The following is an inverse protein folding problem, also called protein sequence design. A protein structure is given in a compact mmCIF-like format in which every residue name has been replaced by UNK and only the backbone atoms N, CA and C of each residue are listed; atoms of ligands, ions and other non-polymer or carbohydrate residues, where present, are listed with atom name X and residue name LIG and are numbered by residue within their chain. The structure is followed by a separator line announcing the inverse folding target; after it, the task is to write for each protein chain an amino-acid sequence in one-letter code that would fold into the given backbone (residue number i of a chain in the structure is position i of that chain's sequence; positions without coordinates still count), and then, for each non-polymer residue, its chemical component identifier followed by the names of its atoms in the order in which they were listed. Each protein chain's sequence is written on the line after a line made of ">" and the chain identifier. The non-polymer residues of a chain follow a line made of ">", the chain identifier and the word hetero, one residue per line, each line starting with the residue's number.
data_IF_701994197997
#
_entry.id   IF_701994197997
#
_cell.length_a   1.000
_cell.length_b   1.000
_cell.length_c   1.000
_cell.angle_alpha   90.00
_cell.angle_beta   90.00
_cell.angle_gamma   90.00
#
_symmetry.space_group_name_H-M   'P 1'
#
loop_
_entity.id
_entity.type
_entity.pdbx_description
1 polymer ?
#
# COMPACT_ATOMS: atom_id res chain seq x y z
N UNK A 1 -32.84 -7.83 21.93
CA UNK A 1 -31.29 -7.69 22.65
C UNK A 1 -30.33 -7.91 21.86
N UNK A 2 -29.80 -9.06 21.68
CA UNK A 2 -28.71 -9.81 20.99
C UNK A 2 -28.24 -8.64 19.92
N UNK A 3 -28.99 -8.97 18.98
CA UNK A 3 -28.51 -8.31 17.67
C UNK A 3 -27.84 -6.43 17.77
N UNK A 4 -28.48 -6.19 19.20
CA UNK A 4 -27.93 -4.50 19.07
C UNK A 4 -26.79 -4.74 19.37
N UNK A 5 -26.16 -5.88 20.36
CA UNK A 5 -24.78 -5.97 20.91
C UNK A 5 -23.72 -6.44 20.03
N UNK A 6 -24.12 -6.94 19.23
CA UNK A 6 -23.30 -7.63 18.03
C UNK A 6 -23.20 -6.45 17.26
N UNK A 7 -24.01 -5.55 17.27
CA UNK A 7 -23.84 -4.34 16.04
C UNK A 7 -23.21 -3.36 16.71
N UNK A 8 -22.78 -3.11 17.73
CA UNK A 8 -21.35 -1.82 18.55
C UNK A 8 -20.62 -2.84 18.81
N UNK A 9 -20.19 -4.27 19.01
CA UNK A 9 -19.29 -4.80 18.79
C UNK A 9 -18.07 -4.40 17.34
N UNK A 10 -18.98 -5.22 16.61
CA UNK A 10 -18.41 -4.93 14.96
C UNK A 10 -18.41 -3.29 14.84
N UNK A 11 -18.83 -2.36 15.05
CA UNK A 11 -18.75 -0.69 14.97
C UNK A 11 -17.07 -0.68 15.88
N UNK A 12 -16.90 -1.16 16.80
CA UNK A 12 -15.89 -0.72 17.75
C UNK A 12 -14.34 -1.76 17.01
N UNK A 13 -14.73 -3.01 16.18
CA UNK A 13 -13.66 -3.40 15.43
C UNK A 13 -12.98 -2.75 14.25
N UNK A 14 -13.92 -1.96 13.43
CA UNK A 14 -14.32 -1.44 12.43
C UNK A 14 -13.29 0.20 12.62
N UNK A 15 -14.53 0.45 14.11
CA UNK A 15 -12.94 1.55 14.60
C UNK A 15 -11.48 1.36 14.48
N UNK A 16 -11.37 0.17 15.37
CA UNK A 16 -9.70 -0.40 15.26
C UNK A 16 -8.94 -0.62 14.01
N UNK A 17 -9.62 -1.03 13.22
CA UNK A 17 -9.05 -1.16 11.68
C UNK A 17 -9.06 0.27 11.01
N UNK A 18 -10.01 1.04 11.01
CA UNK A 18 -9.42 2.58 10.48
C UNK A 18 -8.42 3.31 11.28
N UNK A 19 -8.38 2.56 12.80
CA UNK A 19 -7.39 3.20 13.44
C UNK A 19 -5.97 2.53 13.01
N UNK A 20 -5.61 1.45 12.85
CA UNK A 20 -4.61 1.13 12.01
C UNK A 20 -4.39 1.16 10.63
N UNK A 21 -4.57 1.38 9.62
CA UNK A 21 -4.91 2.05 8.46
C UNK A 21 -4.37 3.65 8.68
N UNK A 22 -4.73 4.44 9.44
CA UNK A 22 -4.54 5.69 9.72
C UNK A 22 -3.18 5.65 10.51
N UNK A 23 -2.49 4.83 10.92
CA UNK A 23 -1.59 5.14 11.59
C UNK A 23 -0.20 4.18 11.06
N UNK A 24 -0.69 4.03 9.82
CA UNK A 24 0.02 2.89 8.91
C UNK A 24 0.85 1.41 9.25
N UNK A 25 0.10 1.06 10.31
CA UNK A 25 0.54 -0.12 10.60
C UNK A 25 -0.19 -0.98 9.52
N UNK A 26 -0.36 -1.03 8.56
CA UNK A 26 -1.01 -1.80 7.30
C UNK A 26 -0.64 -3.58 7.70
N UNK A 27 0.41 -4.23 7.99
CA UNK A 27 0.30 -5.41 8.01
C UNK A 27 -0.64 -6.01 10.02
N UNK A 28 -0.51 -5.16 10.32
CA UNK A 28 -1.77 -5.90 11.19
C UNK A 28 -2.76 -5.31 11.12
N UNK A 29 -2.97 -4.20 10.37
CA UNK A 29 -4.58 -3.77 9.58
C UNK A 29 -5.15 -5.31 8.81
N UNK A 30 -4.68 -5.60 7.56
CA UNK A 30 -4.59 -6.48 6.77
C UNK A 30 -5.33 -7.60 7.69
N UNK A 31 -4.00 -8.38 8.84
CA UNK A 31 -4.64 -9.73 9.69
C UNK A 31 -5.92 -9.52 10.39
N UNK A 32 -5.59 -8.59 11.44
CA UNK A 32 -6.87 -8.33 11.77
C UNK A 32 -7.97 -8.07 11.02
N UNK A 33 -8.01 -7.31 10.05
CA UNK A 33 -9.42 -7.40 9.40
C UNK A 33 -9.82 -8.68 8.73
N UNK A 34 -8.47 -9.06 8.29
CA UNK A 34 -9.26 -10.72 8.07
C UNK A 34 -9.80 -11.28 8.83
N UNK A 35 -8.91 -11.42 10.11
CA UNK A 35 -9.89 -12.08 11.48
C UNK A 35 -10.94 -11.53 11.47
N UNK A 36 -11.52 -10.37 11.40
CA UNK A 36 -12.88 -9.64 11.60
C UNK A 36 -13.83 -10.73 10.90
N UNK A 37 -13.38 -10.64 9.36
CA UNK A 37 -13.79 -11.05 8.20
C UNK A 37 -14.49 -11.92 8.39
N UNK A 38 -13.42 -12.77 9.07
CA UNK A 38 -13.91 -14.72 9.57
C UNK A 38 -14.60 -14.93 10.61
N UNK A 39 -15.43 -13.68 11.27
CA UNK A 39 -16.07 -13.83 12.68
C UNK A 39 -17.45 -13.03 11.99
N UNK A 40 -17.19 -12.20 10.84
CA UNK A 40 -18.50 -12.25 10.32
C UNK A 40 -19.85 -13.07 9.87
N UNK A 41 -20.84 -12.82 10.55
CA UNK A 41 -21.89 -13.75 10.15
C UNK A 41 -22.54 -13.28 9.28
N UNK A 42 -23.36 -13.99 8.24
CA UNK A 42 -24.89 -13.37 7.66
C UNK A 42 -25.64 -12.33 8.05
N UNK A 43 -26.00 -12.00 9.03
CA UNK A 43 -26.67 -11.11 9.43
C UNK A 43 -25.89 -9.78 9.54
N UNK A 44 -24.65 -9.44 9.26
CA UNK A 44 -23.96 -8.32 9.35
C UNK A 44 -24.38 -7.52 8.24
N UNK A 45 -24.48 -6.39 8.48
CA UNK A 45 -25.02 -5.36 7.17
C UNK A 45 -24.09 -5.15 6.17
N UNK A 46 -24.24 -5.63 4.95
CA UNK A 46 -23.33 -5.58 3.58
C UNK A 46 -22.15 -4.64 3.22
N UNK A 47 -23.05 -3.12 3.61
CA UNK A 47 -22.57 -2.20 3.59
C UNK A 47 -21.15 -2.28 4.84
N UNK A 48 -20.95 -3.04 5.56
CA UNK A 48 -20.11 -3.33 6.90
C UNK A 48 -18.87 -3.91 6.51
N UNK A 49 -19.43 -4.76 5.81
CA UNK A 49 -18.93 -6.14 5.67
C UNK A 49 -18.09 -5.26 4.19
N UNK A 50 -18.25 -4.35 3.52
CA UNK A 50 -17.70 -3.96 1.90
C UNK A 50 -16.95 -2.88 2.93
N UNK A 51 -17.04 -2.17 3.72
CA UNK A 51 -15.94 -1.17 4.24
C UNK A 51 -14.89 -1.83 4.77
N UNK A 52 -15.19 -2.94 5.77
CA UNK A 52 -14.15 -4.15 5.92
C UNK A 52 -13.21 -4.47 5.35
N UNK A 53 -13.42 -5.39 3.94
CA UNK A 53 -12.90 -6.04 3.16
C UNK A 53 -12.14 -4.48 2.44
N UNK A 54 -12.79 -3.71 2.26
CA UNK A 54 -12.07 -2.29 1.48
C UNK A 54 -11.04 -2.05 2.49
N UNK A 55 -11.25 -1.65 3.38
CA UNK A 55 -9.18 -1.24 3.93
C UNK A 55 -8.85 -2.17 4.09
N UNK A 56 -9.17 -3.51 4.31
CA UNK A 56 -8.34 -5.01 3.96
C UNK A 56 -7.53 -5.19 3.03
N UNK A 57 -8.39 -4.37 1.65
CA UNK A 57 -7.80 -4.47 0.00
C UNK A 57 -6.21 -3.59 -0.11
N UNK A 58 -7.35 -2.03 0.47
CA UNK A 58 -6.19 -1.00 0.57
C UNK A 58 -4.82 -1.44 1.32
N UNK A 59 -4.89 -2.15 2.71
CA UNK A 59 -3.88 -2.80 3.30
C UNK A 59 -2.80 -3.35 2.98
N UNK A 60 -3.55 -4.43 1.84
CA UNK A 60 -2.65 -5.21 0.84
C UNK A 60 -2.24 -4.32 -0.25
N UNK A 61 -2.81 -3.75 -0.94
CA UNK A 61 -2.37 -2.76 -1.99
C UNK A 61 -1.13 -1.75 -1.53
N UNK A 62 -1.07 -1.31 -0.44
CA UNK A 62 -0.12 -0.56 0.34
C UNK A 62 1.03 -1.69 0.00
N UNK A 63 0.87 -2.50 1.27
CA UNK A 63 1.92 -3.91 1.12
C UNK A 63 2.77 -4.10 0.42
N UNK A 64 2.10 -4.17 -0.72
CA UNK A 64 2.30 -4.82 -2.13
C UNK A 64 3.29 -3.59 -3.21
N UNK A 65 3.29 -2.29 -2.75
CA UNK A 65 3.73 -1.46 -3.36
C UNK A 65 5.45 -1.56 -2.43
N UNK A 66 5.17 -1.83 -1.16
CA UNK A 66 6.41 -1.74 -0.14
C UNK A 66 7.23 -2.87 -0.24
N UNK A 67 6.36 -4.11 -1.03
CA UNK A 67 6.90 -5.03 -0.38
C UNK A 67 8.05 -5.91 -1.96
N UNK A 68 9.09 -6.57 -2.06
CA UNK A 68 9.79 -7.12 -2.69
C UNK A 68 9.15 -7.81 -4.24
N UNK A 69 9.44 -7.68 -5.49
CA UNK A 69 8.98 -8.47 -6.11
C UNK A 69 7.92 -9.86 -6.35
N UNK A 70 8.77 -10.79 -5.12
CA UNK A 70 8.90 -12.31 -4.87
C UNK A 70 7.64 -12.12 -3.97
N UNK A 71 7.24 -11.30 -3.09
CA UNK A 71 6.13 -11.13 -2.50
C UNK A 71 4.77 -10.48 -2.76
N UNK A 72 5.19 -9.29 -3.79
CA UNK A 72 4.03 -8.33 -4.37
C UNK A 72 2.91 -8.85 -4.95
N UNK A 73 3.35 -10.30 -5.84
CA UNK A 73 2.08 -11.08 -6.19
C UNK A 73 1.22 -11.52 -5.15
N UNK A 74 1.69 -11.92 -3.59
CA UNK A 74 0.59 -12.39 -2.67
C UNK A 74 -0.18 -11.15 -2.91
N UNK A 75 0.62 -10.30 -2.22
CA UNK A 75 -0.02 -9.46 -1.51
C UNK A 75 -1.18 -8.38 -2.70
N UNK A 76 -0.69 -8.52 -3.81
CA UNK A 76 -1.74 -7.35 -5.38
C UNK A 76 -2.81 -8.97 -5.15
N UNK A 77 -2.55 -10.70 -4.94
CA UNK A 77 -3.67 -11.20 -5.37
C UNK A 77 -4.87 -11.35 -4.15
N UNK A 78 -4.60 -10.77 -2.44
CA UNK A 78 -5.21 -10.63 -1.72
C UNK A 78 -5.49 -9.25 -1.98
N UNK A 79 -4.88 -8.28 -2.11
CA UNK A 79 -6.00 -7.29 -2.51
C UNK A 79 -7.00 -7.59 -3.69
N UNK A 80 -6.11 -7.95 -4.43
CA UNK A 80 -7.77 -8.05 -5.53
C UNK A 80 -9.03 -8.92 -4.61
N UNK A 81 -8.53 -10.15 -4.54
CA UNK A 81 -9.97 -11.05 -3.45
C UNK A 81 -10.68 -9.82 -2.84
N UNK A 82 -10.18 -9.04 -1.92
CA UNK A 82 -10.92 -8.43 -0.99
C UNK A 82 -11.58 -7.14 -1.46
N UNK A 83 -11.26 -6.58 -2.82
CA UNK A 83 -11.93 -5.54 -3.90
C UNK A 83 -13.16 -6.08 -4.32
N UNK A 84 -13.03 -7.56 -4.78
CA UNK A 84 -13.79 -8.31 -5.59
C UNK A 84 -15.20 -8.78 -4.34
N UNK A 85 -14.47 -8.95 -3.08
CA UNK A 85 -15.95 -9.27 -1.93
C UNK A 85 -16.29 -8.36 -1.69
N UNK A 86 -15.60 -7.05 -1.58
CA UNK A 86 -16.48 -5.63 -1.43
C UNK A 86 -17.35 -5.27 -2.24
N UNK A 87 -16.87 -5.85 -3.47
CA UNK A 87 -18.27 -5.09 -4.82
C UNK A 87 -19.30 -6.07 -4.66
N UNK A 88 -18.72 -7.28 -4.47
CA UNK A 88 -19.78 -8.23 -3.91
C UNK A 88 -20.76 -8.14 -3.05
N UNK A 89 -20.19 -7.73 -1.72
CA UNK A 89 -20.84 -7.71 -0.97
C UNK A 89 -22.41 -6.58 -0.94
N UNK A 90 -21.92 -5.35 -1.81
CA UNK A 90 -22.95 -4.13 -2.43
C UNK A 90 -23.45 -4.57 -3.15
N UNK A 91 -23.27 -5.66 -4.39
CA UNK A 91 -23.61 -5.66 -5.63
C UNK A 91 -25.22 -7.03 -5.42
N UNK A 92 -24.79 -7.74 -4.34
CA UNK A 92 -25.72 -8.77 -3.70
C UNK A 92 -27.27 -8.75 -3.87
N UNK A 93 -27.69 -9.17 -5.08
CA UNK A 93 -29.45 -8.73 -4.91
C UNK A 93 -30.15 -9.33 -3.65
N UNK A 94 -30.31 -8.72 -2.51
CA UNK A 94 -31.39 -8.72 -1.60
C UNK A 94 -32.41 -9.59 -2.52
N UNK A 95 -32.31 -10.79 -2.07
CA UNK A 95 -32.84 -12.10 -2.30
C UNK A 95 -34.03 -11.89 -3.69
N UNK A 96 -33.55 -12.24 -4.52
CA UNK A 96 -34.53 -12.50 -5.97
C UNK A 96 -35.76 -13.19 -5.00
N UNK A 97 -37.07 -12.68 -4.95
CA UNK A 97 -38.07 -13.08 -4.65
C UNK A 97 -38.87 -14.14 -5.48
N UNK A 98 -38.48 -14.84 -5.30
CA UNK A 98 -39.52 -15.85 -6.00
C UNK A 98 -40.76 -15.45 -5.70
N UNK A 99 -41.13 -14.78 -6.49
CA UNK A 99 -42.85 -14.95 -7.04
C UNK A 99 -42.87 -15.56 -8.12
N UNK A 100 -43.07 -17.64 -7.47
CA UNK A 100 -43.85 -18.06 -7.98
C UNK A 100 -45.25 -18.13 -8.60
N UNK A 101 -45.84 -17.92 -9.95
CA UNK A 101 -47.00 -17.35 -10.26
C UNK A 101 -46.85 -15.97 -10.54
N UNK A 102 -46.24 -15.82 -11.97
CA UNK A 102 -46.85 -15.22 -13.03
C UNK A 102 -46.74 -15.80 -14.14
N UNK A 103 -47.88 -16.61 -14.56
CA UNK A 103 -48.40 -17.02 -15.62
C UNK A 103 -47.73 -16.15 -16.80
N UNK A 104 -46.67 -17.26 -17.75
CA UNK A 104 -46.66 -17.38 -19.30
C UNK A 104 -47.20 -16.28 -19.89
N UNK A 105 -46.46 -15.15 -20.25
CA UNK A 105 -46.87 -14.78 -22.08
C UNK A 105 -45.37 -14.41 -22.59
N UNK A 106 -45.44 -15.16 -23.92
CA UNK A 106 -44.17 -14.53 -24.42
C UNK A 106 -44.38 -13.41 -25.73
N UNK A 107 -43.02 -12.83 -25.94
CA UNK A 107 -43.07 -12.40 -27.13
C UNK A 107 -43.32 -10.82 -27.22
N UNK A 108 -42.18 -9.72 -27.32
CA UNK A 108 -42.04 -9.40 -27.95
C UNK A 108 -40.28 -8.46 -28.19
N UNK A 109 -40.05 -9.00 -29.18
CA UNK A 109 -38.76 -7.98 -29.78
C UNK A 109 -38.73 -6.37 -29.64
N UNK A 110 -37.97 -5.51 -29.66
CA UNK A 110 -37.37 -4.92 -30.50
C UNK A 110 -36.02 -4.39 -29.58
N UNK A 111 -34.70 -4.37 -30.29
CA UNK A 111 -33.77 -3.24 -30.18
C UNK A 111 -34.11 -2.40 -29.71
N UNK A 112 -32.97 -1.64 -28.50
CA UNK A 112 -32.02 -0.63 -29.35
C UNK A 112 -30.76 -1.17 -28.77
N UNK A 113 -29.85 0.46 -29.92
CA UNK A 113 -28.78 0.01 -29.90
C UNK A 113 -28.46 1.19 -28.72
N UNK A 114 -26.81 1.40 -28.86
CA UNK A 114 -26.30 2.67 -28.47
C UNK A 114 -25.84 2.81 -26.80
N UNK A 115 -24.54 2.19 -26.70
CA UNK A 115 -24.16 3.17 -25.52
C UNK A 115 -22.84 2.71 -25.88
N UNK A 116 -22.36 3.35 -26.97
CA UNK A 116 -20.31 3.82 -26.87
C UNK A 116 -19.68 4.63 -26.30
N UNK A 117 -19.43 3.70 -24.73
CA UNK A 117 -18.48 5.13 -24.00
C UNK A 117 -17.24 4.38 -24.36
N UNK A 118 -16.54 4.05 -25.93
CA UNK A 118 -15.13 4.32 -25.91
C UNK A 118 -14.68 5.58 -25.86
N UNK A 119 -14.64 5.97 -24.60
CA UNK A 119 -13.99 7.15 -24.08
C UNK A 119 -12.19 6.06 -24.32
N UNK A 120 -12.34 7.23 -25.34
CA UNK A 120 -10.64 7.39 -26.25
C UNK A 120 -9.85 7.98 -25.19
N UNK A 121 -9.19 6.86 -23.94
CA UNK A 121 -7.72 7.29 -23.56
C UNK A 121 -6.86 7.27 -24.66
N UNK A 122 -6.85 8.34 -25.07
CA UNK A 122 -5.36 8.89 -25.82
C UNK A 122 -4.18 8.49 -25.26
N UNK A 123 -3.89 7.66 -24.92
CA UNK A 123 -2.33 6.88 -24.42
C UNK A 123 -1.51 6.98 -25.74
N UNK A 124 -1.10 8.71 -25.71
CA UNK A 124 -0.26 8.79 -26.87
C UNK A 124 0.70 8.88 -25.61
N UNK A 125 1.77 7.73 -25.02
CA UNK A 125 2.92 8.18 -24.48
C UNK A 125 3.91 8.11 -25.37
N UNK A 126 3.75 9.47 -25.52
CA UNK A 126 5.38 10.12 -26.43
C UNK A 126 6.77 9.07 -25.71
N UNK A 127 6.68 8.24 -26.21
CA UNK A 127 8.61 7.85 -26.14
C UNK A 127 9.05 8.64 -26.57
N UNK A 128 9.45 9.61 -26.20
CA UNK A 128 10.96 10.70 -26.47
C UNK A 128 11.25 11.82 -25.43
N UNK A 129 11.45 11.36 -24.30
CA UNK A 129 12.61 11.94 -23.39
C UNK A 129 14.16 11.14 -22.69
N UNK A 130 14.80 10.92 -23.92
CA UNK A 130 16.07 11.37 -23.27
C UNK A 130 16.21 11.04 -21.43
N UNK A 131 17.08 10.66 -21.20
CA UNK A 131 18.07 10.23 -20.29
C UNK A 131 17.68 11.60 -19.08
N UNK A 132 17.11 10.99 -18.10
CA UNK A 132 17.46 11.56 -16.25
C UNK A 132 17.91 10.71 -15.28
N UNK A 133 19.08 10.62 -15.71
CA UNK A 133 19.78 9.32 -14.23
C UNK A 133 19.13 9.70 -13.13
N UNK A 134 18.01 9.25 -12.33
CA UNK A 134 17.71 9.16 -11.23
C UNK A 134 18.72 8.39 -10.24
N UNK A 135 19.99 8.34 -10.04
CA UNK A 135 20.55 7.32 -9.26
C UNK A 135 20.07 7.85 -7.91
N UNK A 136 18.95 6.62 -7.37
CA UNK A 136 18.68 6.57 -6.17
C UNK A 136 19.14 5.24 -5.73
N UNK A 137 20.75 4.70 -5.74
CA UNK A 137 21.16 3.64 -4.64
C UNK A 137 21.51 3.73 -3.39
N UNK A 138 20.68 4.22 -2.53
CA UNK A 138 21.41 4.18 -1.19
C UNK A 138 21.14 2.92 -0.59
N UNK A 139 22.22 1.75 -0.98
CA UNK A 139 22.23 0.63 -0.46
C UNK A 139 22.92 0.82 0.88
N UNK A 140 22.23 0.40 2.18
CA UNK A 140 23.09 0.17 3.54
C UNK A 140 23.25 -1.26 2.96
N UNK A 141 24.38 -1.08 2.78
CA UNK A 141 24.68 -2.81 3.54
C UNK A 141 24.66 -3.03 5.18
N UNK A 142 23.78 -3.61 5.52
CA UNK A 142 24.08 -4.27 7.14
C UNK A 142 23.90 -5.40 7.09
N UNK A 143 26.09 -5.69 6.91
CA UNK A 143 26.65 -7.16 7.39
C UNK A 143 25.71 -7.14 8.24
N UNK A 144 24.99 -8.17 8.62
CA UNK A 144 24.71 -9.52 10.02
C UNK A 144 25.88 -10.72 9.56
N UNK A 145 27.11 -10.33 10.61
CA UNK A 145 28.01 -11.07 10.77
C UNK A 145 27.88 -12.51 11.98
N UNK A 146 27.28 -13.44 11.56
CA UNK A 146 27.00 -14.58 11.96
C UNK A 146 28.10 -15.33 11.84
N UNK A 147 28.51 -15.35 13.14
CA UNK A 147 29.49 -16.59 13.65
C UNK A 147 29.82 -17.66 12.81
N UNK A 148 30.94 -18.10 12.31
CA UNK A 148 32.09 -19.01 13.20
C UNK A 148 33.47 -19.26 12.70
N UNK A 149 34.16 -18.69 13.05
CA UNK A 149 35.85 -18.91 13.23
C UNK A 149 36.45 -18.16 14.48
N UNK A 150 36.86 -19.22 15.40
CA UNK A 150 37.65 -18.62 16.32
C UNK A 150 39.17 -18.12 16.20
N UNK A 151 39.06 -16.93 16.17
CA UNK A 151 40.85 -16.18 16.64
C UNK A 151 40.82 -15.12 17.31
N UNK A 152 41.51 -15.30 18.73
CA UNK A 152 41.24 -13.62 19.70
C UNK A 152 42.46 -12.97 19.11
N UNK A 153 41.40 -12.02 19.09
CA UNK A 153 41.86 -10.39 18.97
C UNK A 153 41.23 -9.85 19.81
N UNK A 154 41.83 -9.05 20.51
CA UNK A 154 41.38 -8.28 21.77
C UNK A 154 41.26 -6.57 21.49
N UNK A 155 40.15 -6.20 20.85
CA UNK A 155 39.45 -5.12 20.45
C UNK A 155 39.19 -4.74 21.61
N UNK A 156 40.01 -3.86 22.53
CA UNK A 156 38.93 -2.99 23.17
C UNK A 156 39.11 -1.85 22.66
N UNK A 157 37.77 -0.83 23.41
CA UNK A 157 37.98 0.71 23.37
C UNK A 157 37.48 1.00 22.07
N UNK A 158 36.49 0.90 21.83
CA UNK A 158 35.44 1.63 21.42
C UNK A 158 34.20 2.14 22.22
N UNK A 159 34.02 2.98 22.38
CA UNK A 159 32.80 3.51 23.04
C UNK A 159 32.49 4.49 22.38
N UNK A 160 31.36 4.54 22.14
CA UNK A 160 30.27 5.41 21.72
C UNK A 160 29.82 6.32 22.61
N UNK A 161 30.26 8.00 21.81
CA UNK A 161 29.99 9.20 23.02
C UNK A 161 28.53 9.08 23.05
N UNK A 162 28.44 9.03 24.64
CA UNK A 162 26.72 9.05 25.05
C UNK A 162 26.49 10.56 24.88
N UNK A 163 25.48 10.79 24.32
CA UNK A 163 24.70 12.23 24.46
C UNK A 163 24.71 12.89 25.99
N UNK A 164 25.12 14.31 25.82
CA UNK A 164 24.82 14.88 26.92
C UNK A 164 23.71 15.05 27.75
N UNK A 165 23.55 14.68 29.06
CA UNK A 165 22.47 14.50 29.57
C UNK A 165 21.89 15.46 30.26
N UNK A 166 20.42 15.92 29.89
CA UNK A 166 19.95 17.18 30.43
C UNK A 166 19.84 17.37 31.78
N UNK A 167 20.96 18.56 32.40
CA UNK A 167 20.86 19.05 33.78
C UNK A 167 19.27 19.52 34.13
N UNK A 168 17.81 18.72 34.25
CA UNK A 168 16.95 19.36 35.01
C UNK A 168 17.39 19.14 36.45
N UNK A 169 18.22 20.47 36.49
CA UNK A 169 18.39 20.78 38.31
C UNK A 169 16.87 21.51 38.69
N UNK A 170 16.25 20.79 39.56
CA UNK A 170 14.91 21.35 40.14
C UNK A 170 14.58 20.71 41.45
N UNK A 171 15.22 20.60 42.46
CA UNK A 171 15.16 20.27 43.91
C UNK A 171 13.38 20.90 43.91
N UNK A 172 12.58 19.24 44.54
CA UNK A 172 11.76 19.56 45.48
C UNK A 172 11.32 18.19 46.16
N UNK A 173 11.85 18.41 47.68
CA UNK A 173 11.67 17.15 48.82
C UNK A 173 10.34 16.52 48.96
N UNK A 174 10.00 15.00 48.67
CA UNK A 174 9.02 14.61 49.37
C UNK A 174 8.38 14.90 49.87
N UNK A 175 6.48 14.83 49.59
CA UNK A 175 5.87 14.19 50.84
C UNK A 175 5.36 12.77 49.97
N UNK A 176 4.63 12.33 50.87
CA UNK A 176 3.84 10.96 50.49
C UNK A 176 2.36 10.82 50.11
N UNK A 177 1.78 9.99 49.59
CA UNK A 177 0.74 9.64 49.56
C UNK A 177 -0.55 10.32 49.09
N UNK A 178 -1.12 10.10 48.52
CA UNK A 178 -2.80 10.22 48.14
C UNK A 178 -3.46 9.51 47.41
N UNK A 179 -4.32 8.12 47.45
CA UNK A 179 -5.33 7.64 46.45
C UNK A 179 -6.48 9.27 46.47
N UNK A 180 -6.78 9.74 45.27
CA UNK A 180 -7.84 10.27 44.97
C UNK A 180 -7.83 10.41 43.35
N UNK A 181 -9.49 9.30 42.53
CA UNK A 181 -10.37 10.12 42.47
C UNK A 181 -10.58 11.01 41.21
N UNK A 182 -10.97 9.97 40.12
CA UNK A 182 -11.77 10.93 39.30
C UNK A 182 -11.75 12.71 38.59
N UNK A 183 -11.24 12.63 37.44
CA UNK A 183 -11.93 13.93 36.55
C UNK A 183 -11.98 13.52 35.45
N UNK A 184 -13.13 13.58 34.74
CA UNK A 184 -13.46 13.86 33.71
C UNK A 184 -13.56 15.30 33.13
N UNK A 185 -12.72 15.72 32.05
CA UNK A 185 -13.19 16.95 32.01
C UNK A 185 -13.44 17.08 30.43
N UNK A 186 -14.73 17.48 30.70
CA UNK A 186 -15.48 17.78 29.30
C UNK A 186 -15.32 19.37 28.62
N UNK A 187 -14.59 19.53 27.86
CA UNK A 187 -14.99 20.62 26.77
C UNK A 187 -15.61 20.84 25.79
N UNK A 188 -16.95 20.76 25.70
CA UNK A 188 -18.18 20.57 24.74
C UNK A 188 -17.56 22.05 23.93
N UNK A 189 -17.80 21.93 22.67
CA UNK A 189 -18.28 22.34 22.09
C UNK A 189 -18.52 21.68 20.39
N UNK A 190 -19.57 21.54 20.39
CA UNK A 190 -20.49 21.07 18.55
C UNK A 190 -22.13 20.66 19.11
N UNK A 191 -22.70 21.33 18.34
CA UNK A 191 -24.22 21.90 18.04
C UNK A 191 -25.13 21.24 18.76
N UNK A 192 -26.11 21.13 19.18
CA UNK A 192 -27.29 20.13 19.69
C UNK A 192 -28.34 20.48 17.94
N UNK A 193 -28.39 19.26 17.30
CA UNK A 193 -29.17 19.23 16.91
C UNK A 193 -30.67 18.44 17.02
N UNK A 194 -32.01 19.33 16.24
CA UNK A 194 -33.21 18.99 17.10
C UNK A 194 -33.52 17.40 17.30
N UNK A 195 -33.76 16.85 18.21
CA UNK A 195 -34.43 15.75 18.50
C UNK A 195 -35.66 15.54 17.89
N UNK A 196 -35.82 14.96 16.32
CA UNK A 196 -36.96 14.49 15.46
C UNK A 196 -37.73 13.80 16.41
N UNK A 197 -38.78 13.58 17.30
CA UNK A 197 -39.32 13.00 18.45
C UNK A 197 -40.77 11.95 17.39
N UNK A 198 -40.04 10.92 16.93
CA UNK A 198 -41.35 10.24 16.31
C UNK A 198 -41.78 8.98 17.26
N UNK A 199 -42.75 9.19 17.49
CA UNK A 199 -43.88 7.94 18.39
C UNK A 199 -43.25 6.92 18.19
N UNK A 200 -42.91 5.74 18.66
CA UNK A 200 -42.61 4.61 18.47
C UNK A 200 -43.86 3.52 18.46
N UNK A 201 -44.64 3.04 17.08
CA UNK A 201 -45.29 1.72 17.16
C UNK A 201 -44.69 0.49 17.00
N UNK A 202 -45.16 -0.24 18.34
CA UNK A 202 -44.73 -1.59 18.34
C UNK A 202 -45.36 -1.96 17.77
N UNK A 203 -45.08 -2.70 16.37
CA UNK A 203 -45.41 -3.83 15.49
C UNK A 203 -45.04 -4.85 15.91
N UNK A 204 -45.27 -6.21 15.32
CA UNK A 204 -45.31 -7.12 15.56
C UNK A 204 -43.88 -7.66 14.33
N UNK A 205 -42.96 -8.68 15.56
CA UNK A 205 -42.08 -8.84 14.03
C UNK A 205 -42.13 -10.10 13.46
N UNK A 206 -42.57 -10.00 12.21
CA UNK A 206 -42.36 -10.95 11.30
C UNK A 206 -41.12 -11.09 10.95
N UNK A 207 -40.56 -12.47 10.48
CA UNK A 207 -39.24 -12.03 9.41
C UNK A 207 -39.35 -11.43 8.55
N UNK A 208 -39.64 -10.34 8.24
CA UNK A 208 -39.49 -10.15 6.97
C UNK A 208 -38.36 -9.73 6.02
N UNK A 209 -37.87 -10.26 5.32
CA UNK A 209 -37.32 -9.87 4.15
C UNK A 209 -36.81 -8.09 4.06
N UNK A 210 -35.95 -7.77 4.91
CA UNK A 210 -35.46 -6.84 4.81
C UNK A 210 -34.73 -5.71 3.93
N UNK A 211 -35.79 -5.34 2.97
CA UNK A 211 -35.09 -4.70 2.17
C UNK A 211 -34.18 -3.59 2.50
N UNK A 212 -33.36 -3.95 2.09
CA UNK A 212 -31.74 -3.33 2.59
C UNK A 212 -31.60 -2.41 1.85
N UNK A 213 -31.90 -0.82 1.86
CA UNK A 213 -31.87 0.14 0.94
C UNK A 213 -30.79 0.87 1.64
N UNK A 214 -29.97 0.96 0.31
CA UNK A 214 -28.43 1.53 0.54
C UNK A 214 -28.60 2.76 0.05
N UNK A 215 -27.36 3.66 0.67
CA UNK A 215 -27.46 5.22 0.79
C UNK A 215 -27.37 5.58 -0.74
N UNK A 216 -27.36 6.40 -1.14
CA UNK A 216 -27.40 6.96 -2.78
C UNK A 216 -26.13 6.86 -2.98
N UNK A 217 -25.13 6.74 -2.31
CA UNK A 217 -23.88 7.10 -2.40
C UNK A 217 -22.92 6.03 -2.82
N UNK A 218 -23.52 4.61 -2.82
CA UNK A 218 -23.14 3.53 -2.96
C UNK A 218 -22.39 3.27 -4.50
N UNK A 219 -23.29 3.74 -5.64
CA UNK A 219 -22.91 3.51 -6.39
C UNK A 219 -21.33 3.98 -7.03
N UNK A 220 -21.23 5.38 -6.53
CA UNK A 220 -20.25 6.18 -6.66
C UNK A 220 -19.01 5.39 -5.43
N UNK A 221 -19.07 4.67 -4.68
CA UNK A 221 -18.25 3.88 -3.81
C UNK A 221 -17.87 2.94 -4.56
N UNK A 222 -18.95 2.06 -5.28
CA UNK A 222 -18.51 0.70 -6.26
C UNK A 222 -17.54 0.86 -7.37
N UNK A 223 -17.66 2.20 -7.88
CA UNK A 223 -17.13 2.71 -9.08
C UNK A 223 -15.54 2.99 -8.88
N UNK A 224 -15.59 3.50 -7.25
CA UNK A 224 -14.44 3.55 -7.10
C UNK A 224 -13.46 2.74 -6.56
N UNK A 225 -14.26 1.35 -5.76
CA UNK A 225 -13.44 0.25 -5.80
C UNK A 225 -13.59 -0.75 -7.08
N UNK A 226 -14.01 -0.56 -8.29
CA UNK A 226 -14.09 -1.32 -9.51
C UNK A 226 -12.25 -0.11 -10.61
N UNK A 227 -12.26 0.28 -10.11
CA UNK A 227 -11.22 1.84 -10.13
C UNK A 227 -9.86 1.23 -9.53
N UNK A 228 -9.87 0.89 -8.04
CA UNK A 228 -8.99 0.46 -7.72
C UNK A 228 -8.94 -1.38 -7.77
N UNK A 229 -9.68 -1.98 -8.16
CA UNK A 229 -9.30 -3.59 -8.20
C UNK A 229 -9.03 -3.39 -9.71
N UNK A 230 -9.19 -2.66 -10.92
CA UNK A 230 -8.54 -2.63 -12.43
C UNK A 230 -6.96 -2.02 -12.31
N UNK A 231 -6.60 -1.31 -11.35
CA UNK A 231 -4.82 -0.80 -11.12
C UNK A 231 -4.34 -1.80 -10.29
N UNK A 232 -5.31 -3.22 -9.47
CA UNK A 232 -4.49 -4.05 -8.82
C UNK A 232 -4.31 -5.14 -10.35
N UNK A 233 -5.22 -5.21 -10.97
CA UNK A 233 -5.09 -6.51 -11.46
C UNK A 233 -4.24 -6.11 -12.58
N UNK A 234 -3.76 -4.40 -13.35
CA UNK A 234 -2.86 -4.09 -13.85
C UNK A 234 -1.39 -4.96 -13.17
N UNK A 235 -0.85 -4.10 -12.19
CA UNK A 235 -0.19 -4.15 -11.70
C UNK A 235 0.57 -6.02 -11.39
N UNK A 236 -0.92 -6.45 -11.37
CA UNK A 236 -0.48 -7.72 -10.70
C UNK A 236 -0.29 -8.70 -11.84
N UNK A 237 -0.70 -8.04 -13.15
CA UNK A 237 -0.38 -8.27 -14.57
C UNK A 237 1.53 -8.05 -14.92
N UNK A 238 1.39 -7.41 -14.67
CA UNK A 238 2.76 -6.28 -14.49
C UNK A 238 3.95 -7.24 -13.26
N UNK A 239 3.34 -7.77 -12.19
CA UNK A 239 4.45 -8.60 -11.55
C UNK A 239 4.48 -10.11 -12.08
N UNK A 240 3.09 -10.62 -12.65
CA UNK A 240 3.24 -11.86 -13.04
C UNK A 240 3.90 -12.86 -14.34
N UNK A 241 4.26 -11.60 -15.56
CA UNK A 241 4.24 -12.04 -16.69
C UNK A 241 5.89 -12.41 -16.22
N UNK A 242 6.82 -12.08 -14.79
CA UNK A 242 8.04 -11.86 -14.65
C UNK A 242 9.03 -13.77 -14.02
N UNK A 243 8.02 -15.17 -13.94
CA UNK A 243 8.33 -16.05 -13.73
C UNK A 243 9.75 -16.60 -14.25
N UNK A 244 10.07 -15.88 -15.64
CA UNK A 244 11.30 -15.94 -16.46
C UNK A 244 11.75 -14.51 -16.90
N UNK A 245 11.87 -13.65 -16.05
CA UNK A 245 12.72 -12.09 -15.61
C UNK A 245 13.38 -13.00 -14.75
N UNK A 246 14.26 -14.09 -14.89
CA UNK A 246 15.78 -14.30 -15.20
C UNK A 246 16.39 -12.72 -15.37
N UNK A 247 16.56 -12.18 -14.04
CA UNK A 247 17.39 -11.34 -14.34
C UNK A 247 19.05 -11.66 -14.53
N UNK A 248 19.34 -11.61 -16.17
CA UNK A 248 19.51 -11.44 -16.99
C UNK A 248 19.36 -9.71 -16.87
N UNK A 249 20.26 -9.23 -16.30
CA UNK A 249 21.09 -8.07 -15.71
C UNK A 249 21.47 -7.97 -17.48
N UNK A 250 21.77 -6.99 -18.16
CA UNK A 250 22.05 -7.07 -19.51
C UNK A 250 23.72 -7.02 -18.92
N UNK A 251 24.22 -8.19 -19.42
CA UNK A 251 25.64 -8.51 -19.21
C UNK A 251 26.16 -7.64 -19.78
N UNK A 252 26.72 -6.34 -19.61
CA UNK A 252 26.93 -5.08 -19.79
C UNK A 252 27.40 -5.14 -20.98
N UNK A 253 26.56 -4.85 -21.93
CA UNK A 253 27.21 -5.35 -24.01
C UNK A 253 28.40 -5.30 -24.11
N UNK A 254 28.90 -6.35 -24.12
CA UNK A 254 30.67 -6.30 -24.34
C UNK A 254 30.70 -5.19 -25.48
N UNK A 255 31.60 -4.05 -24.64
CA UNK A 255 31.62 -3.03 -26.40
C UNK A 255 32.36 -4.00 -27.78
N UNK A 256 32.14 -3.60 -28.45
CA UNK A 256 32.63 -3.94 -29.96
C UNK A 256 33.45 -3.85 -30.57
N UNK A 257 34.59 -3.84 -29.15
CA UNK A 257 35.90 -3.82 -29.39
C UNK A 257 36.58 -5.26 -28.56
N UNK A 258 36.81 -5.75 -30.29
CA UNK A 258 37.00 -7.19 -29.74
C UNK A 258 36.62 -8.73 -29.87
N UNK A 259 35.80 -9.28 -31.00
CA UNK A 259 35.84 -10.34 -31.59
C UNK A 259 37.28 -10.69 -32.26
N UNK A 260 38.12 -11.40 -31.54
CA UNK A 260 39.21 -12.09 -32.51
C UNK A 260 39.59 -12.52 -31.01
N UNK A 261 39.71 -14.11 -31.27
CA UNK A 261 40.20 -14.65 -29.79
C UNK A 261 39.48 -15.14 -28.71
N UNK A 262 38.08 -16.03 -29.49
CA UNK A 262 38.39 -17.55 -28.48
C UNK A 262 38.44 -18.53 -29.25
N UNK A 263 39.78 -19.47 -30.14
CA UNK A 263 40.08 -20.40 -29.92
C UNK A 263 40.50 -21.01 -28.58
N UNK A 264 40.23 -22.21 -28.23
CA UNK A 264 40.46 -23.09 -27.22
C UNK A 264 41.04 -22.93 -26.15
N UNK A 265 40.49 -22.76 -24.81
CA UNK A 265 41.24 -23.39 -23.09
C UNK A 265 42.23 -24.21 -23.83
N UNK A 266 43.67 -23.99 -23.75
CA UNK A 266 44.47 -24.90 -22.71
C UNK A 266 44.92 -23.55 -21.94
N UNK A 267 44.91 -24.00 -20.62
CA UNK A 267 45.31 -23.42 -19.28
C UNK A 267 47.53 -22.74 -19.60
N UNK A 268 46.96 -21.00 -19.33
CA UNK A 268 48.98 -21.00 -18.96
C UNK A 268 47.93 -19.62 -17.87
N UNK A 269 48.47 -20.00 -17.06
CA UNK A 269 49.25 -19.04 -15.72
C UNK A 269 50.38 -18.22 -16.29
N UNK A 270 50.06 -17.16 -16.62
CA UNK A 270 51.32 -15.90 -16.26
C UNK A 270 50.71 -14.81 -16.20
N UNK A 271 50.46 -14.31 -15.36
CA UNK A 271 49.91 -13.26 -14.94
C UNK A 271 51.10 -12.19 -14.89
N UNK A 272 50.88 -11.13 -16.28
CA UNK A 272 51.68 -9.84 -16.38
C UNK A 272 50.93 -9.02 -15.29
N UNK A 273 51.45 -8.80 -14.34
CA UNK A 273 51.12 -7.20 -13.46
C UNK A 273 50.77 -6.02 -14.02
N UNK A 274 50.91 -5.98 -16.16
CA UNK A 274 50.40 -5.10 -16.39
C UNK A 274 48.84 -4.44 -16.55
N UNK A 275 47.54 -5.60 -16.36
CA UNK A 275 46.44 -5.72 -16.66
C UNK A 275 45.69 -5.14 -15.97
N UNK A 276 46.74 -4.83 -14.48
CA UNK A 276 45.82 -4.49 -13.27
C UNK A 276 45.84 -3.12 -13.16
N UNK A 277 46.83 -2.37 -13.65
CA UNK A 277 47.07 -1.13 -14.15
C UNK A 277 46.28 -0.47 -15.01
N UNK A 278 46.10 -1.11 -16.24
CA UNK A 278 45.07 -0.72 -17.12
C UNK A 278 43.80 -0.32 -16.45
N UNK A 279 43.02 -0.81 -15.26
CA UNK A 279 41.88 -0.71 -15.05
C UNK A 279 42.00 0.13 -14.22
N UNK A 280 43.03 0.57 -13.44
CA UNK A 280 43.26 1.61 -12.48
C UNK A 280 43.51 2.70 -13.37
N UNK A 281 44.08 3.24 -14.53
CA UNK A 281 44.18 4.29 -15.38
C UNK A 281 42.60 4.50 -16.08
N UNK A 282 41.93 3.52 -16.24
CA UNK A 282 40.82 3.68 -17.08
C UNK A 282 39.68 4.54 -15.97
N UNK A 283 39.87 4.56 -14.39
CA UNK A 283 38.97 4.87 -13.33
C UNK A 283 39.76 6.38 -13.14
N UNK A 284 41.36 6.97 -13.22
CA UNK A 284 41.62 8.41 -13.41
C UNK A 284 40.75 8.94 -14.71
N UNK A 285 40.08 8.44 -15.52
CA UNK A 285 39.93 8.79 -16.93
C UNK A 285 38.67 9.64 -16.84
N UNK A 286 37.65 8.97 -15.52
CA UNK A 286 36.02 9.00 -15.47
C UNK A 286 36.34 10.75 -14.94
N UNK A 287 36.08 11.43 -15.44
CA UNK A 287 35.93 12.83 -15.24
C UNK A 287 35.18 12.97 -13.61
N UNK A 288 35.08 13.64 -12.85
CA UNK A 288 33.92 13.11 -11.44
C UNK A 288 33.20 13.82 -11.91
N UNK A 289 32.02 13.99 -11.54
CA UNK A 289 30.46 14.22 -11.98
C UNK A 289 30.89 15.25 -11.29
N UNK A 290 30.33 16.51 -11.89
CA UNK A 290 30.72 17.93 -11.00
C UNK A 290 29.92 17.70 -9.53
N UNK A 291 30.36 18.42 -8.46
CA UNK A 291 29.69 18.21 -7.18
C UNK A 291 28.96 19.22 -7.53
N UNK A 292 27.50 18.64 -6.91
CA UNK A 292 26.79 19.99 -6.29
C UNK A 292 27.23 21.45 -5.85
N UNK A 293 27.15 22.06 -6.91
CA UNK A 293 26.75 23.46 -6.36
C UNK A 293 25.75 24.36 -5.86
N UNK A 294 25.73 24.75 -4.87
CA UNK A 294 24.56 25.50 -4.10
C UNK A 294 24.58 26.65 -4.65
N UNK A 295 25.14 27.13 -5.72
CA UNK A 295 25.15 28.62 -5.97
C UNK A 295 24.50 28.87 -7.44
N UNK A 296 25.53 27.49 -7.83
CA UNK A 296 24.81 27.53 -9.44
C UNK A 296 23.29 27.08 -9.24
N UNK A 297 23.06 26.32 -8.75
CA UNK A 297 21.42 26.23 -8.60
C UNK A 297 20.54 27.37 -7.79
N UNK A 298 20.94 27.54 -7.14
CA UNK A 298 20.43 29.30 -6.53
C UNK A 298 20.74 30.36 -7.63
N UNK A 299 21.79 30.49 -8.62
CA UNK A 299 21.66 31.44 -9.95
C UNK A 299 20.08 31.15 -10.42
N UNK A 300 19.91 29.10 -11.18
CA UNK A 300 19.08 28.93 -12.01
C UNK A 300 17.78 29.31 -11.95
N UNK A 301 17.65 29.52 -10.25
CA UNK A 301 16.40 29.76 -9.63
C UNK A 301 15.95 30.97 -9.50
N UNK A 302 17.36 32.10 -9.14
CA UNK A 302 16.77 33.72 -9.66
C UNK A 302 16.88 33.75 -10.89
N UNK A 303 17.51 33.09 -11.96
CA UNK A 303 17.19 33.40 -13.32
C UNK A 303 15.72 32.86 -14.03
N UNK A 304 15.48 31.76 -13.27
CA UNK A 304 14.20 31.18 -13.81
C UNK A 304 13.03 32.31 -13.09
N UNK A 305 13.48 32.74 -12.12
CA UNK A 305 11.78 33.71 -11.21
C UNK A 305 11.86 35.44 -11.85
N UNK A 306 13.44 35.79 -12.34
CA UNK A 306 13.16 37.15 -13.17
C UNK A 306 12.80 36.86 -14.36
N UNK A 307 12.21 35.26 -15.24
CA UNK A 307 12.12 35.38 -16.42
C UNK A 307 10.02 35.48 -16.35
N UNK A 308 9.68 35.86 -15.08
CA UNK A 308 8.07 35.43 -15.00
C UNK A 308 8.04 36.85 -15.22
N UNK A 309 6.58 37.57 -15.85
CA UNK A 309 6.41 38.92 -16.60
C UNK A 309 4.88 39.17 -15.04
#
# INVERSE_FOLDING_TARGET
>A
MFALVQDDEFKEKMRVVKALYTSRHYTQCAKFGARVLSEVDDETHPIHTAYLNFYTALSHDTLAREATLKNRYAELSAAEKHYGDAIGALTSPSIAISNDEQLSSPASATSNDERRWNRRSSNTWSFDSTTTHRSSTSSATSYSQDEDVGLGLTLKDYAFPTPPARDLGGNLTVIAKHQSTHYYDDTSVLSPLPISTFPATLLPCTPQNVNIRFPPDTAAFVSMLDGHLASVREMRGMTSVGGGARFTFSTPKTSPVKASFRESRKSQVCGGEGEVDGVRQKRKLLQSRPRFDPEAVRKLCRDALAELP
#
